data_IF_436427373413
#
_entry.id   IF_436427373413
#
_cell.length_a   1.000
_cell.length_b   1.000
_cell.length_c   1.000
_cell.angle_alpha   90.00
_cell.angle_beta   90.00
_cell.angle_gamma   90.00
#
_symmetry.space_group_name_H-M   'P 1'
#
loop_
_entity.id
_entity.type
_entity.pdbx_description
1 polymer ?
#
# COMPACT_ATOMS: atom_id res chain seq x y z
N UNK A 1 -9.95 2.45 5.83
CA UNK A 1 -9.57 3.02 7.07
C UNK A 1 -8.13 2.99 7.03
N UNK A 2 -7.26 3.38 6.12
CA UNK A 2 -6.01 3.49 6.06
C UNK A 2 -5.79 4.79 5.23
N UNK A 3 -6.20 5.52 4.98
CA UNK A 3 -6.51 7.17 4.35
C UNK A 3 -6.41 7.84 5.47
N UNK A 4 -5.58 8.95 5.95
CA UNK A 4 -5.37 9.51 7.68
C UNK A 4 -6.87 10.40 7.66
N UNK A 5 -7.64 10.94 6.70
CA UNK A 5 -8.92 11.75 6.83
C UNK A 5 -9.44 10.16 7.82
N UNK A 6 -9.78 9.42 7.24
CA UNK A 6 -11.11 8.85 7.71
C UNK A 6 -10.47 8.26 9.48
N UNK A 7 -9.30 8.07 9.50
CA UNK A 7 -8.88 7.56 10.88
C UNK A 7 -8.86 9.19 12.00
N UNK A 8 -8.46 10.38 11.27
CA UNK A 8 -8.62 12.05 11.62
C UNK A 8 -10.40 12.04 12.47
N UNK A 9 -11.27 11.71 11.80
CA UNK A 9 -12.54 11.67 12.01
C UNK A 9 -13.21 10.59 13.17
N UNK A 10 -12.38 9.35 12.87
CA UNK A 10 -12.65 7.85 13.57
C UNK A 10 -12.36 8.58 15.32
N UNK A 11 -10.97 9.59 15.09
CA UNK A 11 -10.27 10.10 16.40
C UNK A 11 -11.45 10.94 17.35
N UNK A 12 -12.51 11.86 16.71
CA UNK A 12 -13.00 12.50 17.40
C UNK A 12 -15.07 12.31 17.27
N UNK A 13 -14.75 11.15 16.42
CA UNK A 13 -16.17 10.54 16.41
C UNK A 13 -16.40 8.90 16.99
N UNK A 14 -15.98 7.89 17.78
CA UNK A 14 -15.35 6.67 17.61
C UNK A 14 -16.55 5.91 17.94
N UNK A 15 -17.98 6.61 18.46
CA UNK A 15 -18.79 5.81 18.53
C UNK A 15 -20.30 6.61 17.49
N UNK A 16 -21.33 5.96 17.69
CA UNK A 16 -22.55 6.76 17.17
C UNK A 16 -23.31 7.71 18.07
N UNK A 17 -22.65 7.54 19.57
CA UNK A 17 -23.13 8.44 20.35
C UNK A 17 -21.76 9.85 20.31
N UNK A 18 -21.26 9.60 19.91
CA UNK A 18 -20.12 10.63 20.25
C UNK A 18 -19.83 11.24 18.78
N UNK A 19 -20.86 10.45 17.54
CA UNK A 19 -20.43 10.99 16.40
C UNK A 19 -21.85 12.29 16.34
N UNK A 20 -22.41 12.17 17.30
CA UNK A 20 -23.53 13.49 17.37
C UNK A 20 -22.97 14.88 17.40
N UNK A 21 -21.45 15.10 17.79
CA UNK A 21 -21.04 15.86 18.69
C UNK A 21 -20.04 17.19 18.23
N UNK A 22 -19.67 16.12 17.35
CA UNK A 22 -18.22 17.41 16.35
C UNK A 22 -19.00 18.08 16.03
N UNK A 23 -18.85 19.41 15.36
CA UNK A 23 -19.08 20.96 15.00
C UNK A 23 -18.44 20.88 13.37
N UNK A 24 -19.17 21.68 12.63
CA UNK A 24 -18.54 21.84 11.10
C UNK A 24 -17.59 22.15 11.35
N UNK A 25 -16.64 23.33 12.15
CA UNK A 25 -15.46 23.48 12.15
C UNK A 25 -14.36 22.29 13.22
N UNK A 26 -15.31 21.79 13.42
CA UNK A 26 -14.25 20.72 14.39
C UNK A 26 -13.69 19.63 12.77
N UNK A 27 -15.02 19.16 12.36
CA UNK A 27 -14.23 17.95 11.50
C UNK A 27 -13.78 18.69 10.13
N UNK A 28 -13.76 20.24 10.06
CA UNK A 28 -12.82 20.92 8.77
C UNK A 28 -11.77 20.79 9.08
N UNK A 29 -11.52 21.22 10.70
CA UNK A 29 -9.84 21.01 10.80
C UNK A 29 -9.22 19.67 11.17
N UNK A 30 -10.24 18.49 11.67
CA UNK A 30 -9.43 17.22 11.45
C UNK A 30 -9.20 17.12 10.33
N UNK A 31 -9.98 17.49 8.95
CA UNK A 31 -9.70 17.08 7.70
C UNK A 31 -8.87 17.75 7.02
N UNK A 32 -8.31 18.95 7.67
CA UNK A 32 -7.42 19.72 7.22
C UNK A 32 -6.02 19.54 7.45
N UNK A 33 -6.09 18.64 9.12
CA UNK A 33 -4.90 18.48 9.97
C UNK A 33 -4.45 16.90 9.53
N UNK A 34 -5.80 16.02 8.74
CA UNK A 34 -5.04 14.56 8.08
C UNK A 34 -4.63 15.09 6.93
N UNK A 35 -4.05 16.47 6.26
CA UNK A 35 -3.69 16.64 4.96
C UNK A 35 -4.37 16.93 3.59
N UNK A 36 -5.55 17.39 3.98
CA UNK A 36 -6.78 17.04 2.97
C UNK A 36 -6.76 19.21 2.37
N UNK A 37 -6.75 19.05 1.67
CA UNK A 37 -6.37 20.63 0.50
C UNK A 37 -7.29 20.49 -0.36
N UNK A 38 -8.02 19.49 -1.00
CA UNK A 38 -9.10 20.04 -1.57
C UNK A 38 -10.88 19.26 -1.15
N UNK A 39 -11.79 20.10 -2.01
CA UNK A 39 -13.21 19.83 -1.41
C UNK A 39 -13.36 19.88 0.26
N UNK A 40 -12.82 20.50 0.92
CA UNK A 40 -12.70 20.63 2.38
C UNK A 40 -13.95 21.14 2.76
N UNK A 41 -14.66 21.68 2.42
CA UNK A 41 -15.62 22.84 2.90
C UNK A 41 -17.04 21.52 2.57
N UNK A 42 -16.78 20.94 1.64
CA UNK A 42 -18.15 19.84 0.60
C UNK A 42 -17.94 18.34 1.54
N UNK A 43 -16.87 18.39 2.06
CA UNK A 43 -16.05 16.68 2.67
C UNK A 43 -16.94 17.20 4.33
N UNK A 44 -16.67 18.40 4.86
CA UNK A 44 -17.21 18.75 5.76
C UNK A 44 -18.56 18.67 6.24
N UNK A 45 -19.51 19.38 5.06
CA UNK A 45 -20.65 19.03 5.17
C UNK A 45 -21.40 17.24 5.06
N UNK A 46 -20.50 16.97 4.20
CA UNK A 46 -21.01 15.27 3.90
C UNK A 46 -20.92 14.56 5.04
N UNK A 47 -19.75 15.07 5.98
CA UNK A 47 -19.51 14.33 6.75
C UNK A 47 -20.37 14.46 8.19
N UNK A 48 -20.83 15.87 8.49
CA UNK A 48 -21.34 16.06 9.12
C UNK A 48 -23.23 15.84 9.36
N UNK A 49 -23.07 15.62 8.00
CA UNK A 49 -24.92 15.26 7.63
C UNK A 49 -24.95 13.55 7.75
N UNK A 50 -23.47 12.77 7.48
CA UNK A 50 -23.67 11.57 7.48
C UNK A 50 -23.42 11.16 9.09
N UNK A 51 -22.86 11.68 9.81
CA UNK A 51 -22.64 11.48 11.05
C UNK A 51 -23.90 11.50 12.10
N UNK A 52 -24.93 12.19 11.45
CA UNK A 52 -26.01 12.31 11.88
C UNK A 52 -27.71 11.67 11.53
N UNK A 53 -27.24 11.28 10.45
CA UNK A 53 -28.23 9.82 9.43
C UNK A 53 -28.29 8.71 11.10
N UNK A 54 -29.67 8.70 11.41
CA UNK A 54 -30.17 7.75 12.24
C UNK A 54 -29.22 6.63 12.55
N UNK A 55 -28.98 6.15 13.26
CA UNK A 55 -28.40 4.50 13.25
C UNK A 55 -28.70 3.72 14.43
N UNK A 56 -28.88 2.28 14.33
CA UNK A 56 -29.22 1.27 15.63
C UNK A 56 -28.36 1.54 16.60
N UNK A 57 -28.65 2.33 17.65
CA UNK A 57 -28.09 2.91 19.45
C UNK A 57 -27.85 1.67 19.93
N UNK A 58 -26.41 1.21 20.81
CA UNK A 58 -26.41 -0.05 21.94
C UNK A 58 -26.64 0.74 22.64
N UNK A 59 -26.58 -0.15 23.91
CA UNK A 59 -26.42 1.19 25.48
C UNK A 59 -25.57 1.43 25.92
N UNK A 60 -25.39 2.57 26.32
CA UNK A 60 -24.57 3.87 26.73
C UNK A 60 -23.09 3.01 26.80
N UNK A 61 -23.08 1.72 27.98
CA UNK A 61 -21.80 1.40 28.40
C UNK A 61 -21.09 0.54 27.25
N UNK A 62 -22.00 -0.14 26.40
CA UNK A 62 -21.51 -1.12 24.89
C UNK A 62 -20.83 0.12 24.36
N UNK A 63 -21.76 1.24 23.84
CA UNK A 63 -20.95 2.06 22.83
C UNK A 63 -19.43 2.72 23.33
N UNK A 64 -19.92 3.03 25.13
CA UNK A 64 -18.61 3.55 25.79
C UNK A 64 -17.35 2.53 25.74
N UNK A 65 -17.36 1.36 25.99
CA UNK A 65 -16.35 0.08 25.80
C UNK A 65 -15.89 0.37 24.32
N UNK A 66 -16.75 0.04 22.98
CA UNK A 66 -16.27 -0.05 22.05
C UNK A 66 -15.66 1.26 21.46
N UNK A 67 -16.17 2.03 21.73
CA UNK A 67 -15.09 3.83 21.59
C UNK A 67 -13.96 3.90 22.23
N UNK A 68 -13.65 3.28 23.13
CA UNK A 68 -12.26 3.02 23.91
C UNK A 68 -11.48 2.21 23.14
N UNK A 69 -12.32 1.05 22.53
CA UNK A 69 -11.63 0.09 21.59
C UNK A 69 -10.96 0.93 20.27
N UNK A 70 -11.79 1.00 19.99
CA UNK A 70 -11.77 2.08 18.58
C UNK A 70 -10.52 2.77 18.45
N UNK A 71 -10.79 3.79 19.76
CA UNK A 71 -9.17 4.72 19.62
C UNK A 71 -8.19 3.90 20.26
N UNK A 72 -7.95 2.84 20.85
CA UNK A 72 -7.02 2.03 20.75
C UNK A 72 -6.41 1.48 19.20
N UNK A 73 -7.37 1.06 19.21
CA UNK A 73 -6.86 0.21 17.90
C UNK A 73 -6.75 1.45 16.49
N UNK A 74 -7.20 2.24 16.80
CA UNK A 74 -6.78 3.82 15.89
C UNK A 74 -5.10 4.13 16.38
N UNK A 75 -4.77 4.35 17.11
CA UNK A 75 -3.33 4.24 18.26
C UNK A 75 -2.33 3.61 17.74
N UNK A 76 -2.73 2.20 17.39
CA UNK A 76 -1.89 1.10 16.93
C UNK A 76 -1.80 1.54 15.72
N UNK A 77 -2.48 1.64 14.58
CA UNK A 77 -2.86 1.35 12.76
C UNK A 77 -1.88 2.85 12.51
N UNK A 78 -1.67 3.77 13.31
CA UNK A 78 -1.47 5.31 13.90
C UNK A 78 0.24 4.96 13.35
N UNK A 79 0.68 4.28 14.37
CA UNK A 79 2.18 3.62 14.85
C UNK A 79 2.70 2.99 13.59
N UNK A 80 1.48 1.64 13.16
CA UNK A 80 1.79 1.34 12.24
C UNK A 80 2.70 1.97 10.59
N UNK A 81 1.62 3.10 10.28
CA UNK A 81 1.58 3.83 9.12
C UNK A 81 2.64 4.30 9.01
N UNK A 82 3.49 5.16 10.60
CA UNK A 82 4.03 5.94 10.78
C UNK A 82 5.47 4.97 9.92
N UNK A 83 5.32 4.08 11.08
CA UNK A 83 6.78 3.13 10.64
C UNK A 83 6.84 2.53 9.21
N UNK A 84 5.79 2.36 8.48
CA UNK A 84 6.08 2.21 7.25
C UNK A 84 6.43 2.72 6.29
N UNK A 85 5.79 4.69 6.87
CA UNK A 85 6.60 5.60 6.17
C UNK A 85 8.38 5.83 6.42
N UNK A 86 8.52 5.31 7.71
CA UNK A 86 10.01 5.42 8.30
C UNK A 86 10.31 4.36 7.38
N UNK A 87 10.11 3.47 7.14
CA UNK A 87 10.93 2.03 6.54
C UNK A 87 10.82 2.52 4.87
N UNK A 88 10.02 3.33 4.33
CA UNK A 88 9.83 3.19 3.23
C UNK A 88 11.36 4.60 3.01
N UNK A 89 11.29 5.75 3.89
CA UNK A 89 12.47 6.62 3.77
C UNK A 89 13.73 5.58 3.69
N UNK A 90 13.76 4.85 4.66
CA UNK A 90 15.26 4.07 5.13
C UNK A 90 15.22 3.29 4.01
N UNK A 91 14.97 2.71 3.48
CA UNK A 91 15.20 1.85 2.41
C UNK A 91 15.46 2.67 1.16
N UNK A 92 14.65 3.59 0.96
CA UNK A 92 14.60 4.56 -0.76
C UNK A 92 16.28 4.98 -0.37
N UNK A 93 16.58 5.78 0.87
CA UNK A 93 17.79 6.40 1.44
C UNK A 93 19.26 5.00 0.93
N UNK A 94 18.85 3.87 1.63
CA UNK A 94 19.75 2.60 1.67
C UNK A 94 20.01 2.26 0.24
N UNK A 95 19.17 2.12 -0.55
CA UNK A 95 18.81 1.97 -1.98
C UNK A 95 20.10 2.83 -2.96
N UNK A 96 19.43 4.03 -3.15
CA UNK A 96 20.09 5.19 -3.25
C UNK A 96 21.81 5.06 -2.97
N UNK A 97 22.29 4.63 -1.94
CA UNK A 97 23.15 4.46 -1.54
C UNK A 97 24.39 3.47 -1.85
N UNK A 98 23.30 2.42 -2.73
CA UNK A 98 24.24 0.98 -3.11
C UNK A 98 24.65 1.24 -4.39
N UNK A 99 25.88 0.44 -4.59
CA UNK A 99 26.37 0.21 -5.75
C UNK A 99 25.99 -0.05 -7.43
N UNK A 100 24.46 -1.12 -7.04
CA UNK A 100 23.79 -1.73 -8.18
C UNK A 100 22.41 -0.71 -8.41
N UNK A 101 22.47 0.35 -7.48
CA UNK A 101 21.22 1.59 -7.82
C UNK A 101 20.89 2.25 -9.02
N UNK A 102 22.50 2.61 -9.62
CA UNK A 102 22.38 3.58 -10.73
C UNK A 102 22.05 2.60 -12.02
N UNK A 103 22.34 1.15 -12.01
CA UNK A 103 21.93 -0.21 -12.92
C UNK A 103 20.54 -0.37 -12.51
N UNK A 104 20.26 -0.67 -11.67
CA UNK A 104 18.62 -0.96 -11.84
C UNK A 104 17.68 0.11 -12.01
N UNK A 105 17.95 1.56 -11.59
CA UNK A 105 17.13 2.66 -11.98
C UNK A 105 17.45 3.43 -13.34
N UNK A 106 18.65 2.65 -14.07
CA UNK A 106 18.29 2.66 -15.85
C UNK A 106 17.66 2.16 -16.47
N UNK A 107 16.59 0.94 -15.97
CA UNK A 107 15.62 0.12 -16.42
C UNK A 107 14.28 1.31 -16.41
N UNK A 108 13.83 1.16 -17.64
CA UNK A 108 12.11 2.12 -18.06
C UNK A 108 11.24 1.77 -16.65
N UNK A 109 11.38 3.21 -16.34
CA UNK A 109 9.97 2.95 -15.61
C UNK A 109 10.22 2.30 -13.46
N UNK A 110 11.10 1.88 -13.52
CA UNK A 110 11.94 1.85 -12.57
C UNK A 110 12.36 2.52 -11.39
N UNK A 111 11.70 2.96 -10.63
CA UNK A 111 11.69 4.19 -9.21
C UNK A 111 12.45 3.35 -7.93
N UNK A 112 13.17 4.51 -7.41
CA UNK A 112 13.84 3.90 -6.08
C UNK A 112 13.24 2.56 -5.35
N UNK A 113 12.09 2.99 -4.95
CA UNK A 113 11.48 1.35 -4.15
C UNK A 113 11.66 0.37 -5.03
N UNK A 114 10.51 0.25 -6.21
CA UNK A 114 10.57 -0.85 -6.68
C UNK A 114 11.91 -1.52 -7.02
N UNK A 115 12.61 -0.71 -6.94
CA UNK A 115 14.09 -1.07 -7.62
C UNK A 115 14.77 -1.64 -6.70
N UNK A 116 15.13 -1.05 -5.59
CA UNK A 116 15.05 -1.82 -3.74
C UNK A 116 14.40 -3.15 -3.60
N UNK A 117 13.20 -3.22 -4.22
CA UNK A 117 12.64 -4.57 -3.80
C UNK A 117 12.99 -5.87 -4.81
N UNK A 118 13.42 -4.74 -6.22
CA UNK A 118 13.80 -5.91 -7.00
C UNK A 118 15.52 -6.64 -6.27
N UNK A 119 16.12 -5.25 -6.09
CA UNK A 119 17.43 -6.00 -5.55
C UNK A 119 17.18 -6.77 -4.49
N UNK A 120 16.82 -6.86 -3.73
CA UNK A 120 16.21 -7.36 -2.26
C UNK A 120 15.76 -8.59 -2.29
N UNK A 121 15.10 -8.95 -3.80
CA UNK A 121 14.91 -9.88 -3.87
C UNK A 121 15.46 -11.37 -4.70
N UNK A 122 16.56 -10.50 -5.43
CA UNK A 122 17.01 -11.14 -6.36
C UNK A 122 18.60 -11.32 -6.10
N UNK A 123 19.26 -10.25 -4.98
CA UNK A 123 20.41 -10.35 -4.01
C UNK A 123 21.22 -9.76 -4.70
N UNK A 124 22.51 -8.98 -3.97
CA UNK A 124 23.59 -8.36 -4.68
C UNK A 124 24.56 -9.52 -5.21
N UNK A 125 24.77 -10.55 -4.93
CA UNK A 125 25.60 -11.74 -5.73
C UNK A 125 24.87 -11.68 -6.92
N UNK A 126 26.35 -11.55 -8.12
CA UNK A 126 25.63 -11.48 -8.99
C UNK A 126 26.08 -13.13 -9.80
N UNK A 127 26.45 -13.99 -8.67
CA UNK A 127 26.88 -15.22 -9.32
C UNK A 127 25.64 -16.03 -9.01
N UNK A 128 24.91 -15.11 -7.98
CA UNK A 128 23.86 -16.51 -7.43
C UNK A 128 23.20 -16.96 -8.65
N UNK A 129 22.75 -16.51 -9.67
CA UNK A 129 21.88 -17.28 -10.99
C UNK A 129 23.50 -17.02 -12.25
N UNK A 130 23.36 -18.78 -12.43
CA UNK A 130 23.96 -18.87 -13.78
C UNK A 130 23.46 -18.13 -14.82
N UNK A 131 22.06 -18.15 -15.67
CA UNK A 131 22.09 -17.07 -16.52
C UNK A 131 20.55 -16.40 -16.17
N UNK A 132 19.99 -15.62 -17.37
CA UNK A 132 19.52 -14.89 -17.13
C UNK A 132 17.53 -15.94 -17.34
N UNK A 133 17.90 -16.81 -17.77
CA UNK A 133 16.93 -17.80 -17.69
C UNK A 133 16.62 -18.58 -16.26
N UNK A 134 17.71 -18.73 -15.26
CA UNK A 134 17.52 -19.07 -14.02
C UNK A 134 16.52 -17.90 -13.17
N UNK A 135 17.23 -16.36 -13.35
CA UNK A 135 16.67 -15.71 -13.08
C UNK A 135 14.71 -15.38 -13.41
N UNK A 136 14.29 -15.50 -14.27
CA UNK A 136 13.27 -16.09 -14.77
C UNK A 136 12.04 -16.38 -14.36
N UNK A 137 13.10 -17.75 -14.14
CA UNK A 137 12.51 -19.10 -13.66
C UNK A 137 11.93 -19.00 -12.15
N UNK A 138 12.90 -18.11 -11.55
CA UNK A 138 12.89 -17.80 -9.91
C UNK A 138 11.81 -16.45 -9.62
N UNK A 139 11.91 -15.10 -11.00
CA UNK A 139 10.54 -14.69 -10.76
C UNK A 139 9.32 -15.37 -10.81
N UNK A 140 9.47 -16.43 -11.57
CA UNK A 140 8.30 -16.97 -12.38
C UNK A 140 7.61 -16.18 -13.64
N UNK A 141 8.31 -15.75 -14.53
CA UNK A 141 8.19 -14.62 -15.78
C UNK A 141 8.37 -16.10 -17.26
N UNK A 142 8.97 -16.70 -16.27
CA UNK A 142 9.50 -18.33 -17.44
C UNK A 142 8.14 -19.52 -17.05
N UNK A 143 7.55 -19.55 -18.08
CA UNK A 143 6.28 -20.93 -18.03
C UNK A 143 6.82 -21.91 -17.43
N UNK A 144 5.83 -23.46 -17.48
CA UNK A 144 6.36 -24.98 -17.36
C UNK A 144 6.23 -25.39 -18.40
N UNK A 145 6.65 -26.07 -19.02
CA UNK A 145 6.17 -27.27 -19.71
C UNK A 145 6.02 -28.45 -19.39
N UNK A 146 4.60 -28.71 -19.46
CA UNK A 146 4.20 -29.82 -18.70
C UNK A 146 3.82 -31.19 -20.56
N UNK A 147 4.90 -32.28 -20.90
CA UNK A 147 4.24 -32.96 -21.75
C UNK A 147 4.48 -34.37 -21.72
N UNK A 148 4.06 -35.15 -21.84
CA UNK A 148 3.69 -36.61 -21.63
C UNK A 148 3.62 -37.31 -23.19
N UNK A 149 3.62 -38.66 -23.36
CA UNK A 149 2.88 -38.95 -25.02
C UNK A 149 1.76 -38.79 -25.16
N UNK A 150 0.69 -39.37 -24.14
CA UNK A 150 -0.51 -38.41 -24.56
C UNK A 150 -1.18 -36.74 -24.59
N UNK A 151 0.09 -35.74 -23.81
CA UNK A 151 -0.43 -34.45 -23.38
C UNK A 151 0.61 -33.66 -23.42
N UNK A 152 0.52 -32.44 -23.88
CA UNK A 152 0.98 -31.09 -23.95
C UNK A 152 0.25 -30.11 -23.59
N UNK A 153 1.13 -29.21 -22.18
CA UNK A 153 0.50 -28.06 -21.63
C UNK A 153 1.89 -27.11 -21.65
N UNK A 154 1.75 -26.14 -22.06
CA UNK A 154 2.24 -25.13 -21.49
C UNK A 154 1.67 -23.80 -19.92
N UNK A 155 2.10 -24.10 -18.93
CA UNK A 155 1.62 -23.34 -17.95
C UNK A 155 2.43 -22.66 -17.35
N UNK A 156 1.57 -21.61 -16.42
CA UNK A 156 2.00 -20.65 -15.56
C UNK A 156 3.01 -21.17 -14.69
N UNK A 157 4.03 -20.58 -14.05
CA UNK A 157 4.76 -21.17 -12.95
C UNK A 157 3.83 -20.53 -11.60
N UNK A 158 3.65 -21.79 -10.46
CA UNK A 158 2.75 -21.06 -9.11
C UNK A 158 3.73 -21.13 -8.40
N UNK A 159 5.31 -21.91 -8.20
CA UNK A 159 5.86 -22.23 -7.31
C UNK A 159 7.13 -20.93 -7.78
N UNK A 160 6.82 -19.52 -7.29
CA UNK A 160 8.39 -18.93 -7.50
C UNK A 160 8.58 -17.96 -5.75
N UNK A 161 9.14 -17.49 -6.54
CA UNK A 161 9.23 -16.03 -5.54
C UNK A 161 8.27 -14.93 -6.18
N UNK A 162 7.30 -15.27 -4.87
CA UNK A 162 5.73 -13.97 -5.12
C UNK A 162 6.63 -12.73 -4.81
N UNK A 163 7.53 -12.37 -4.29
CA UNK A 163 7.46 -10.74 -4.43
C UNK A 163 8.13 -9.89 -5.20
N UNK A 164 9.09 -11.02 -6.29
CA UNK A 164 9.82 -10.78 -7.03
C UNK A 164 8.95 -10.61 -8.13
N UNK A 165 8.10 -11.33 -7.94
CA UNK A 165 6.92 -11.71 -9.52
C UNK A 165 6.42 -10.09 -9.13
N UNK A 166 5.36 -10.01 -8.23
CA UNK A 166 4.69 -9.16 -7.87
C UNK A 166 5.85 -7.55 -8.20
N UNK A 167 6.58 -7.08 -8.11
CA UNK A 167 7.40 -6.08 -8.47
C UNK A 167 7.51 -6.43 -10.05
N UNK A 168 7.81 -7.52 -10.44
CA UNK A 168 7.59 -7.40 -12.01
C UNK A 168 6.50 -7.33 -12.88
N UNK A 169 5.11 -7.40 -12.20
CA UNK A 169 3.95 -6.84 -12.72
C UNK A 169 3.55 -5.34 -12.24
N UNK A 170 4.55 -5.24 -11.78
CA UNK A 170 4.11 -3.50 -11.03
C UNK A 170 4.92 -2.67 -12.26
N UNK A 171 6.64 -3.29 -12.41
CA UNK A 171 7.48 -2.53 -13.58
C UNK A 171 7.14 -2.66 -14.68
N UNK A 172 6.11 -3.83 -14.98
CA UNK A 172 5.67 -4.12 -16.08
C UNK A 172 4.42 -3.32 -16.61
N UNK A 173 3.70 -2.84 -16.09
CA UNK A 173 2.15 -2.22 -15.96
C UNK A 173 2.98 -0.51 -16.17
N UNK A 174 3.79 -0.38 -14.63
CA UNK A 174 4.23 1.07 -15.76
C UNK A 174 5.19 1.59 -16.50
N UNK A 175 5.68 0.78 -16.80
CA UNK A 175 6.24 0.84 -18.13
C UNK A 175 5.86 0.53 -19.88
N UNK A 176 4.18 -0.29 -19.57
CA UNK A 176 3.63 -0.92 -20.65
C UNK A 176 2.66 0.69 -20.64
N UNK A 177 2.22 1.77 -19.91
CA UNK A 177 2.32 3.00 -19.89
C UNK A 177 2.08 4.13 -20.18
N UNK A 178 4.01 3.93 -21.44
CA UNK A 178 4.38 4.83 -21.97
C UNK A 178 3.74 5.01 -23.55
N UNK A 179 3.25 5.89 -23.75
CA UNK A 179 3.42 6.02 -25.27
C UNK A 179 4.22 6.50 -26.03
N UNK A 180 4.56 5.43 -27.20
CA UNK A 180 6.09 5.23 -27.58
C UNK A 180 5.57 6.61 -28.66
N UNK A 181 6.53 8.01 -27.90
CA UNK A 181 6.99 8.56 -28.99
C UNK A 181 7.90 8.36 -30.01
N UNK A 182 6.56 7.83 -31.36
CA UNK A 182 7.41 7.76 -32.39
C UNK A 182 7.24 9.69 -33.31
#
# INVERSE_FOLDING_TARGET
MTCREARAILAIAPTPQAAAAPTPPQIRAALADSGRVYHLDTWTEKIHAGLRVPHLRQPAPVEEAFGRHSIALLAILDAICAAAAAFHEATVTAFRSHPEHPIITSFPRLGDLTGARLLAEIGDDRTRFADARAIKAYAGAAPVTRASGRSHAVVHRRVKNRCLAAVGYVWAFAAGAARIST
#
